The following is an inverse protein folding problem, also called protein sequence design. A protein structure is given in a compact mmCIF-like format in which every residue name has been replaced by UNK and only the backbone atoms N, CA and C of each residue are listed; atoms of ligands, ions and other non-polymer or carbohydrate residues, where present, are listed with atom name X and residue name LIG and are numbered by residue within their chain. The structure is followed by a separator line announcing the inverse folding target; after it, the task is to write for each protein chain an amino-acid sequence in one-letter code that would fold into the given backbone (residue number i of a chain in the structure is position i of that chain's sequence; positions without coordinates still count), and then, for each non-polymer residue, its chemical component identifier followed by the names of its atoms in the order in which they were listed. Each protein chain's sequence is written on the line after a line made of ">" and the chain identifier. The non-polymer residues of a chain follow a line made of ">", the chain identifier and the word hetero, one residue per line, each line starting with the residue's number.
data_IF_323165590933
#
_entry.id   IF_323165590933
#
_cell.length_a   1.000
_cell.length_b   1.000
_cell.length_c   1.000
_cell.angle_alpha   90.00
_cell.angle_beta   90.00
_cell.angle_gamma   90.00
#
_symmetry.space_group_name_H-M   'P 1'
#
loop_
_entity.id
_entity.type
_entity.pdbx_description
1 polymer ?
#
# COMPACT_ATOMS: atom_id res chain seq x y z
N UNK A 1 -1.70 -47.25 5.17
CA UNK A 1 0.10 -46.57 5.38
C UNK A 1 0.05 -45.75 4.41
N UNK A 2 0.87 -44.15 4.64
CA UNK A 2 1.79 -43.80 3.22
C UNK A 2 0.77 -42.98 2.35
N UNK A 3 0.55 -41.66 1.80
CA UNK A 3 1.23 -40.60 2.02
C UNK A 3 0.49 -39.65 1.53
N UNK A 4 -0.69 -38.82 2.21
CA UNK A 4 -1.43 -37.69 2.28
C UNK A 4 -0.18 -36.42 2.39
N UNK A 5 0.46 -35.72 1.28
CA UNK A 5 1.41 -35.15 1.30
C UNK A 5 1.88 -34.45 -0.19
N UNK A 6 1.20 -33.97 -0.64
CA UNK A 6 1.93 -33.05 -2.15
C UNK A 6 0.63 -31.93 -1.92
N UNK A 7 0.74 -30.84 -0.83
CA UNK A 7 -0.04 -29.92 -0.66
C UNK A 7 1.06 -28.69 -1.67
N UNK A 8 0.19 -27.99 -2.38
CA UNK A 8 0.74 -27.52 -3.81
C UNK A 8 1.54 -26.21 -3.17
N UNK A 9 3.00 -26.35 -3.67
CA UNK A 9 3.89 -25.30 -3.39
C UNK A 9 3.29 -24.04 -4.31
N UNK A 10 2.54 -23.38 -4.40
CA UNK A 10 2.55 -21.86 -5.45
C UNK A 10 3.25 -21.15 -4.36
N UNK A 11 4.51 -20.88 -5.26
CA UNK A 11 5.46 -19.96 -4.71
C UNK A 11 5.37 -18.85 -5.73
N UNK A 12 4.01 -17.90 -5.14
CA UNK A 12 3.87 -16.84 -5.94
C UNK A 12 5.14 -15.63 -5.78
N UNK A 13 6.03 -15.84 -6.99
CA UNK A 13 6.88 -14.85 -7.37
C UNK A 13 6.48 -13.99 -8.18
N UNK A 14 5.99 -13.04 -7.26
CA UNK A 14 5.51 -11.28 -7.43
C UNK A 14 6.97 -11.12 -7.57
N UNK A 15 7.99 -10.56 -8.96
CA UNK A 15 8.56 -9.91 -9.02
C UNK A 15 8.23 -8.75 -9.02
N UNK A 16 9.29 -7.93 -8.21
CA UNK A 16 8.81 -6.69 -8.37
C UNK A 16 9.56 -6.37 -9.53
N UNK A 17 8.13 -5.49 -10.62
CA UNK A 17 8.65 -4.37 -11.60
C UNK A 17 8.55 -3.37 -11.15
N UNK A 18 10.30 -2.61 -11.28
CA UNK A 18 10.44 -1.53 -10.80
C UNK A 18 9.88 -0.25 -11.43
N UNK A 19 8.44 -0.36 -11.11
CA UNK A 19 7.89 0.74 -11.42
C UNK A 19 7.82 2.05 -10.06
N UNK A 20 8.10 2.81 -9.98
CA UNK A 20 8.86 4.30 -9.11
C UNK A 20 7.19 4.00 -7.91
N UNK A 21 7.32 3.58 -6.76
CA UNK A 21 5.84 3.34 -6.43
C UNK A 21 5.98 4.41 -5.21
N UNK A 22 5.31 5.37 -5.26
CA UNK A 22 5.30 6.14 -4.34
C UNK A 22 4.16 5.45 -3.12
N UNK A 23 5.35 5.26 -1.71
CA UNK A 23 4.90 5.09 -0.62
C UNK A 23 5.02 6.00 0.47
N UNK A 24 3.85 5.55 1.40
CA UNK A 24 3.53 6.56 2.56
C UNK A 24 2.31 5.84 3.70
N UNK A 25 2.52 6.46 4.29
CA UNK A 25 1.35 5.91 5.45
C UNK A 25 0.24 6.13 5.69
N UNK A 26 -0.55 5.66 5.57
CA UNK A 26 -2.59 5.94 5.19
C UNK A 26 -2.49 7.31 6.43
N UNK A 27 -2.95 8.20 5.94
CA UNK A 27 -3.26 9.15 6.91
C UNK A 27 -5.12 9.23 7.21
N UNK A 28 -5.54 9.02 6.61
CA UNK A 28 -7.03 8.54 5.78
C UNK A 28 -7.86 8.18 5.06
N UNK A 29 -8.90 7.20 5.32
CA UNK A 29 -9.77 6.32 4.17
C UNK A 29 -10.88 7.39 4.13
N UNK A 30 -11.67 6.99 2.80
CA UNK A 30 -12.58 7.96 2.65
C UNK A 30 -13.22 7.15 1.35
N UNK A 31 -14.69 7.08 1.13
CA UNK A 31 -15.65 6.74 0.16
C UNK A 31 -16.32 7.85 -0.56
N UNK A 32 -16.79 7.96 -1.51
CA UNK A 32 -17.68 8.55 -2.41
C UNK A 32 -18.45 8.65 -3.49
N UNK A 33 -19.48 8.31 -3.74
CA UNK A 33 -20.23 7.71 -5.03
C UNK A 33 -19.42 6.30 -5.54
N UNK A 34 -19.25 5.82 -4.52
CA UNK A 34 -18.61 3.55 -4.55
C UNK A 34 -17.68 3.58 -5.21
N UNK A 35 -16.62 4.96 -4.99
CA UNK A 35 -14.96 4.54 -4.78
C UNK A 35 -14.32 4.43 -3.87
N UNK A 36 -13.52 4.18 -3.32
CA UNK A 36 -12.28 4.46 -2.32
C UNK A 36 -11.47 4.56 -2.61
N UNK A 37 -11.14 5.65 -1.15
CA UNK A 37 -9.53 6.56 -1.61
C UNK A 37 -9.25 6.28 -0.62
N UNK A 38 -7.65 6.44 -0.63
CA UNK A 38 -6.81 6.14 0.70
C UNK A 38 -6.24 7.52 0.34
N UNK A 39 -6.15 8.52 1.72
CA UNK A 39 -5.57 9.52 1.85
C UNK A 39 -3.88 8.94 2.05
N UNK A 40 -2.34 9.21 1.72
CA UNK A 40 -1.57 8.74 2.11
C UNK A 40 -0.62 9.68 2.02
N UNK A 41 -0.32 9.79 3.47
CA UNK A 41 0.90 11.06 3.52
C UNK A 41 2.70 10.49 3.46
N UNK A 42 3.21 11.17 2.23
CA UNK A 42 4.14 11.11 1.77
C UNK A 42 5.68 11.77 2.25
N UNK A 43 5.01 12.56 3.57
CA UNK A 43 5.89 13.31 4.34
C UNK A 43 7.21 12.45 5.34
N UNK A 44 6.77 11.00 5.43
CA UNK A 44 7.49 10.26 6.44
C UNK A 44 8.80 10.65 6.52
N UNK A 45 9.65 10.69 7.44
CA UNK A 45 10.75 10.67 7.48
C UNK A 45 11.50 9.07 7.34
N UNK A 46 10.66 8.15 6.76
CA UNK A 46 11.35 7.22 6.57
C UNK A 46 11.28 7.10 4.83
N UNK A 47 10.85 8.13 4.02
CA UNK A 47 10.58 8.58 2.84
C UNK A 47 11.25 9.60 2.30
N UNK A 48 11.64 10.42 3.24
CA UNK A 48 12.61 11.41 2.68
C UNK A 48 14.23 11.19 2.73
N UNK A 49 14.51 11.69 1.47
CA UNK A 49 16.04 11.07 1.07
C UNK A 49 17.12 11.63 2.05
N UNK A 50 16.66 12.44 2.78
CA UNK A 50 17.99 13.73 4.03
C UNK A 50 17.42 14.46 5.30
N UNK A 51 16.48 13.18 5.80
CA UNK A 51 15.93 13.28 7.06
C UNK A 51 15.74 14.52 7.59
N UNK A 52 15.52 15.64 6.58
CA UNK A 52 14.73 17.09 6.69
C UNK A 52 13.38 16.52 6.86
N UNK A 53 12.87 16.92 7.45
CA UNK A 53 10.55 17.02 7.49
C UNK A 53 10.32 18.43 6.57
N UNK A 54 10.14 18.32 5.26
CA UNK A 54 9.31 19.17 4.70
C UNK A 54 8.11 18.94 5.32
N UNK A 55 7.21 19.90 4.21
CA UNK A 55 5.84 19.98 4.84
C UNK A 55 4.87 18.58 4.85
N UNK A 56 4.12 18.62 5.12
CA UNK A 56 2.93 17.62 5.25
C UNK A 56 2.63 17.33 3.39
N UNK A 57 3.14 16.27 2.68
CA UNK A 57 2.51 16.18 1.39
C UNK A 57 1.68 14.84 1.25
N UNK A 58 0.13 14.89 1.44
CA UNK A 58 -0.98 14.44 0.94
C UNK A 58 -1.11 13.98 -0.65
N UNK A 59 -1.47 12.86 -0.65
CA UNK A 59 -1.77 12.16 -1.92
C UNK A 59 -3.17 11.28 -1.75
N UNK A 60 -3.92 11.67 -2.70
CA UNK A 60 -5.19 10.78 -2.97
C UNK A 60 -4.95 8.77 -3.96
N UNK A 61 -4.89 8.02 -3.02
CA UNK A 61 -4.70 6.65 -3.92
C UNK A 61 -6.26 6.24 -3.90
N UNK A 62 -6.70 6.36 -5.79
CA UNK A 62 -7.97 5.66 -5.44
C UNK A 62 -7.79 3.91 -5.64
N UNK A 63 -8.52 3.06 -4.83
CA UNK A 63 -8.47 1.96 -4.39
C UNK A 63 -9.50 0.98 -5.14
N UNK A 64 -9.77 -0.24 -4.96
CA UNK A 64 -10.62 -1.07 -4.99
C UNK A 64 -11.28 -1.01 -3.44
N UNK A 65 -12.31 -2.15 -3.45
CA UNK A 65 -13.35 -1.65 -2.11
C UNK A 65 -12.55 -2.80 -1.21
N UNK A 66 -12.22 -3.95 -1.78
CA UNK A 66 -11.54 -5.18 -1.12
C UNK A 66 -9.62 -4.39 -0.50
N UNK A 67 -9.35 -3.59 -1.25
CA UNK A 67 -7.87 -2.94 -0.34
C UNK A 67 -8.40 -2.38 -0.17
N UNK A 68 -8.97 -1.21 0.19
CA UNK A 68 -9.59 -0.31 1.33
C UNK A 68 -10.18 -1.66 2.37
N UNK A 69 -10.78 -2.31 2.71
CA UNK A 69 -11.15 -2.99 3.32
C UNK A 69 -9.63 -3.95 3.88
N UNK A 70 -8.72 -4.27 3.48
CA UNK A 70 -7.49 -4.94 4.18
C UNK A 70 -6.86 -4.01 4.56
N UNK A 71 -7.10 -2.71 4.45
CA UNK A 71 -5.79 -1.99 5.07
C UNK A 71 -6.16 -0.90 6.36
N UNK A 72 -5.37 -0.28 7.12
CA UNK A 72 -5.74 0.39 8.01
C UNK A 72 -5.29 1.74 8.09
N UNK A 73 -5.45 2.60 8.21
CA UNK A 73 -4.58 4.46 9.02
C UNK A 73 -3.99 3.59 9.77
N UNK A 74 -2.15 4.24 9.41
CA UNK A 74 -1.56 4.34 9.84
C UNK A 74 -0.78 2.82 9.28
N UNK A 75 -0.75 2.08 8.51
CA UNK A 75 -0.42 1.28 7.71
C UNK A 75 0.37 1.70 6.25
N UNK A 76 1.40 1.08 6.03
CA UNK A 76 2.08 1.68 4.57
C UNK A 76 1.52 1.12 3.77
N UNK A 77 0.97 2.17 2.73
CA UNK A 77 0.91 2.46 0.95
C UNK A 77 1.71 2.44 -0.17
N UNK A 78 1.77 1.52 -0.98
CA UNK A 78 2.52 2.09 -1.90
C UNK A 78 1.89 2.01 -3.60
N UNK A 79 1.77 3.16 -4.34
CA UNK A 79 0.41 3.29 -5.27
C UNK A 79 1.42 3.73 -6.73
N UNK A 80 1.15 3.78 -8.00
CA UNK A 80 1.69 4.40 -8.85
C UNK A 80 0.83 5.74 -8.75
N UNK A 81 1.65 6.63 -9.27
CA UNK A 81 1.06 8.12 -9.55
C UNK A 81 1.13 8.18 -10.87
#
# INVERSE_FOLDING_TARGET
>A
MRKFLLLLAIIFVFGCDGLVKDCGEIYAKYSNDGEYFLAVNLSSSKYSKDGEQGGEILADAVVTKSIYDSVNVGDDYCFEN
#
